data_IF_696631500325
#
_entry.id   IF_696631500325
#
_cell.length_a   1.000
_cell.length_b   1.000
_cell.length_c   1.000
_cell.angle_alpha   90.00
_cell.angle_beta   90.00
_cell.angle_gamma   90.00
#
_symmetry.space_group_name_H-M   'P 1'
#
loop_
_entity.id
_entity.type
_entity.pdbx_description
1 polymer ?
#
# COMPACT_ATOMS: atom_id res chain seq x y z
N UNK A 1 -29.66 12.22 -20.89
CA UNK A 1 -29.49 10.98 -20.06
C UNK A 1 -28.35 11.90 -19.65
N UNK A 2 -27.91 12.07 -18.21
CA UNK A 2 -27.07 12.69 -17.69
C UNK A 2 -26.37 11.56 -17.22
N UNK A 3 -25.03 11.77 -17.66
CA UNK A 3 -23.66 11.02 -17.73
C UNK A 3 -23.39 11.30 -16.29
N UNK A 4 -24.14 10.31 -15.05
CA UNK A 4 -23.44 10.22 -14.19
C UNK A 4 -21.87 9.67 -14.38
N UNK A 5 -20.69 10.26 -14.42
CA UNK A 5 -19.51 10.13 -14.32
C UNK A 5 -19.17 9.93 -12.92
N UNK A 6 -19.01 8.51 -12.87
CA UNK A 6 -19.08 8.07 -11.66
C UNK A 6 -18.18 8.42 -11.24
N UNK A 7 -17.33 8.79 -9.92
CA UNK A 7 -16.24 9.88 -9.23
C UNK A 7 -15.32 8.75 -9.22
N UNK A 8 -15.32 7.91 -9.89
CA UNK A 8 -14.17 6.63 -9.43
C UNK A 8 -13.34 7.19 -8.50
N UNK A 9 -13.19 7.12 -7.38
CA UNK A 9 -11.83 7.69 -6.82
C UNK A 9 -10.81 6.87 -7.27
N UNK A 10 -9.98 7.50 -7.99
CA UNK A 10 -8.85 7.22 -8.59
C UNK A 10 -7.54 6.61 -7.89
N UNK A 11 -7.75 5.29 -8.12
CA UNK A 11 -6.33 4.34 -7.17
C UNK A 11 -5.50 3.91 -7.29
N UNK A 12 -4.52 4.57 -7.13
CA UNK A 12 -2.88 4.37 -7.43
C UNK A 12 -1.95 3.16 -6.62
N UNK A 13 -1.78 2.31 -7.08
CA UNK A 13 -0.50 1.17 -6.76
C UNK A 13 0.59 1.88 -6.68
N UNK A 14 1.35 1.81 -5.18
CA UNK A 14 2.71 1.92 -4.74
C UNK A 14 3.24 1.12 -3.91
N UNK A 15 4.42 0.30 -4.99
CA UNK A 15 5.07 -0.36 -4.81
C UNK A 15 6.43 -0.25 -4.01
N UNK A 16 6.88 -0.71 -2.81
CA UNK A 16 8.32 -0.08 -2.76
C UNK A 16 8.56 -1.08 -1.46
N UNK A 17 9.85 -0.92 -1.04
CA UNK A 17 10.49 -2.08 -0.37
C UNK A 17 10.38 -1.05 1.24
N UNK A 18 10.24 -2.03 2.12
CA UNK A 18 10.45 -1.42 3.20
C UNK A 18 12.56 -1.64 3.66
N UNK A 19 12.56 -0.62 4.31
CA UNK A 19 14.06 -0.29 4.71
C UNK A 19 14.05 -1.39 6.18
N UNK A 20 13.40 -1.79 6.98
CA UNK A 20 13.68 -2.16 7.90
C UNK A 20 13.50 -3.78 7.40
N UNK A 21 14.83 -4.82 8.03
CA UNK A 21 14.41 -5.94 7.46
C UNK A 21 13.31 -6.70 8.50
N UNK A 22 12.77 -8.25 8.05
CA UNK A 22 11.89 -8.58 8.67
C UNK A 22 10.83 -9.23 7.62
N UNK A 23 10.09 -10.30 8.43
CA UNK A 23 9.19 -11.02 7.16
C UNK A 23 8.03 -10.77 7.10
N UNK A 24 7.00 -10.52 6.40
CA UNK A 24 5.77 -10.02 6.28
C UNK A 24 4.48 -10.62 6.93
N UNK A 25 4.93 -11.21 8.21
CA UNK A 25 4.03 -11.85 9.24
C UNK A 25 3.60 -10.63 9.58
N UNK A 26 2.22 -11.12 10.86
CA UNK A 26 0.79 -10.05 11.31
C UNK A 26 1.64 -8.78 11.48
N UNK A 27 3.05 -8.94 11.66
CA UNK A 27 3.47 -7.14 11.98
C UNK A 27 3.93 -6.70 10.88
N UNK A 28 3.87 -7.16 9.94
CA UNK A 28 4.75 -6.63 8.19
C UNK A 28 4.09 -5.93 7.44
N UNK A 29 2.67 -6.35 7.24
CA UNK A 29 1.47 -5.62 6.46
C UNK A 29 0.95 -4.28 6.93
N UNK A 30 0.83 -4.26 8.72
CA UNK A 30 1.12 -2.86 9.44
C UNK A 30 2.06 -1.75 8.96
N UNK A 31 3.45 -2.38 9.33
CA UNK A 31 4.19 -1.35 8.79
C UNK A 31 4.18 -1.27 7.36
N UNK A 32 4.04 -1.98 5.94
CA UNK A 32 3.54 -1.50 4.66
C UNK A 32 2.84 -0.26 4.79
N UNK A 33 0.99 -0.66 5.66
CA UNK A 33 0.90 0.25 5.69
C UNK A 33 1.17 1.85 6.17
N UNK A 34 1.72 1.94 7.25
CA UNK A 34 2.48 3.00 8.46
C UNK A 34 3.29 3.60 6.79
N UNK A 35 4.29 2.36 6.19
CA UNK A 35 5.33 3.26 5.56
C UNK A 35 4.46 3.94 4.12
N UNK A 36 3.26 3.45 4.32
CA UNK A 36 2.32 4.02 3.08
C UNK A 36 2.12 5.36 3.34
N UNK A 37 1.39 5.15 4.73
CA UNK A 37 1.00 6.48 5.04
C UNK A 37 1.80 7.83 5.30
N UNK A 38 3.23 7.62 5.91
CA UNK A 38 3.82 8.24 6.28
C UNK A 38 4.51 8.68 4.94
N UNK A 39 4.38 8.48 3.82
CA UNK A 39 5.04 8.70 2.13
C UNK A 39 3.91 9.63 1.40
N UNK A 40 2.29 9.11 1.91
CA UNK A 40 1.38 9.74 0.91
C UNK A 40 0.49 10.96 1.73
N UNK A 41 0.61 10.59 3.26
CA UNK A 41 0.10 11.04 3.74
C UNK A 41 -1.32 11.11 3.84
N UNK A 42 -1.80 10.11 3.46
CA UNK A 42 -3.23 9.46 3.19
C UNK A 42 -3.33 7.44 3.19
N UNK A 43 -4.24 7.12 4.07
CA UNK A 43 -4.50 5.55 4.28
C UNK A 43 -4.54 4.95 2.57
N UNK A 44 -4.21 4.12 3.01
CA UNK A 44 -3.52 2.98 1.73
C UNK A 44 -5.57 2.14 1.91
N UNK A 45 -5.97 2.23 1.03
CA UNK A 45 -6.98 1.05 0.79
C UNK A 45 -6.75 -0.43 1.05
N UNK A 46 -5.65 -0.62 0.09
CA UNK A 46 -5.43 -1.93 0.55
C UNK A 46 -3.69 -2.19 0.71
N UNK A 47 -3.14 -3.07 1.04
CA UNK A 47 -1.53 -3.17 1.24
C UNK A 47 -1.55 -5.19 0.89
N UNK A 48 -0.64 -5.66 0.65
CA UNK A 48 -0.08 -6.47 0.38
C UNK A 48 1.35 -6.32 0.58
N UNK A 49 2.08 -7.42 1.29
CA UNK A 49 2.75 -7.48 1.79
C UNK A 49 3.68 -8.97 1.19
N UNK A 50 4.80 -9.15 0.26
CA UNK A 50 6.04 -9.94 0.37
C UNK A 50 6.95 -10.06 0.82
N UNK A 51 7.46 -11.53 1.33
CA UNK A 51 8.89 -11.58 1.50
C UNK A 51 9.78 -12.44 0.73
N UNK A 52 9.79 -12.62 -0.38
CA UNK A 52 10.95 -13.33 -0.95
C UNK A 52 12.39 -13.16 -0.57
N UNK A 53 13.28 -14.10 0.07
CA UNK A 53 14.32 -13.96 0.53
C UNK A 53 14.48 -13.24 1.39
N UNK A 54 13.78 -13.37 2.51
CA UNK A 54 14.20 -12.08 3.87
C UNK A 54 14.04 -10.91 3.69
N UNK A 55 13.35 -9.93 2.35
CA UNK A 55 13.32 -9.08 1.85
C UNK A 55 11.75 -8.62 1.73
N UNK A 56 11.51 -7.57 2.38
CA UNK A 56 9.94 -7.05 3.11
C UNK A 56 9.68 -5.72 1.76
N UNK A 57 8.83 -6.50 1.01
CA UNK A 57 8.09 -5.58 -0.31
C UNK A 57 6.66 -5.47 0.10
N UNK A 58 6.64 -4.49 0.21
CA UNK A 58 5.15 -3.65 0.41
C UNK A 58 4.43 -2.99 -1.20
N UNK A 59 3.16 -3.90 -1.51
CA UNK A 59 2.59 -3.43 -2.28
C UNK A 59 1.19 -2.94 -1.94
N UNK A 60 1.09 -1.47 -1.45
CA UNK A 60 -0.04 -0.74 -1.07
C UNK A 60 -0.74 -0.16 -2.42
N UNK A 61 -2.28 0.20 -2.60
CA UNK A 61 -3.02 0.44 -2.94
C UNK A 61 -3.68 2.12 -1.90
N UNK A 62 -4.16 2.89 -2.59
CA UNK A 62 -4.44 4.16 -2.13
C UNK A 62 -4.78 5.02 -2.88
N UNK A 63 -6.00 6.01 -2.75
CA UNK A 63 -6.14 7.36 -3.29
C UNK A 63 -5.19 8.40 -3.41
N UNK A 64 -5.16 8.58 -4.78
CA UNK A 64 -4.85 9.70 -5.80
C UNK A 64 -6.12 10.53 -6.13
#
# INVERSE_FOLDING_TARGET
VQEVESNQTKLCPDKFNSTKTGKCGGSGINECRNAYWNRNKKPAVSCKCRDPYETRFCHCVGQC
#
